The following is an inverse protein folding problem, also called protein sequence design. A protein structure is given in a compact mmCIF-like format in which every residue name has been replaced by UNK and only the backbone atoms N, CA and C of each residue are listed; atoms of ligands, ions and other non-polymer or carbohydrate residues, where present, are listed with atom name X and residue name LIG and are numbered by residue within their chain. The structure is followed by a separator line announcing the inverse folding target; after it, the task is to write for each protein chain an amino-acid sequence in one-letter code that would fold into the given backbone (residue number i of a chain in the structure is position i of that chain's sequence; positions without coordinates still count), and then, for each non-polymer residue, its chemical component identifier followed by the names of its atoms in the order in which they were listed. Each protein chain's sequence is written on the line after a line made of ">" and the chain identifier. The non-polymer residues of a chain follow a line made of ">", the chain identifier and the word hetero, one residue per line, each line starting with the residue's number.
data_IF_936579870018
#
_entry.id   IF_936579870018
#
_cell.length_a   1.000
_cell.length_b   1.000
_cell.length_c   1.000
_cell.angle_alpha   90.00
_cell.angle_beta   90.00
_cell.angle_gamma   90.00
#
_symmetry.space_group_name_H-M   'P 1'
#
loop_
_entity.id
_entity.type
_entity.pdbx_description
1 polymer ?
#
# COMPACT_ATOMS: atom_id res chain seq x y z
N UNK A 1 -6.08 -0.31 0.54
CA UNK A 1 -7.17 -0.92 0.19
C UNK A 1 -7.06 -1.52 -1.27
N UNK A 2 -6.76 -2.71 -1.43
CA UNK A 2 -6.65 -3.75 -2.93
C UNK A 2 -7.27 -2.69 -3.95
N UNK A 3 -7.17 -1.98 -5.17
CA UNK A 3 -8.50 -1.12 -6.08
C UNK A 3 -8.28 -1.66 -7.19
N UNK A 4 -9.29 -2.00 -7.93
CA UNK A 4 -9.19 -2.26 -9.41
C UNK A 4 -9.91 -0.17 -10.37
N UNK A 5 -8.56 -0.28 -11.20
CA UNK A 5 -9.27 1.27 -11.80
C UNK A 5 -9.42 1.01 -13.37
N UNK A 6 -10.99 0.78 -13.59
CA UNK A 6 -11.68 1.13 -15.22
C UNK A 6 -11.34 2.21 -15.81
N UNK A 7 -11.09 2.57 -16.64
CA UNK A 7 -10.95 3.88 -17.69
C UNK A 7 -10.91 3.49 -18.72
N UNK A 8 -12.20 4.67 -19.11
CA UNK A 8 -13.20 4.95 -20.25
C UNK A 8 -13.29 5.75 -21.21
N UNK A 9 -13.80 5.92 -22.72
CA UNK A 9 -14.04 7.41 -22.99
C UNK A 9 -15.38 7.88 -23.17
N UNK A 10 -16.36 7.23 -22.74
CA UNK A 10 -17.93 6.86 -22.10
C UNK A 10 -18.02 6.51 -20.64
N UNK A 11 -19.14 7.14 -19.89
CA UNK A 11 -19.20 6.72 -18.51
C UNK A 11 -20.53 5.92 -18.52
N UNK A 12 -21.60 5.74 -19.37
CA UNK A 12 -22.38 4.63 -20.13
C UNK A 12 -21.81 3.45 -19.87
N UNK A 13 -20.56 3.31 -20.71
CA UNK A 13 -20.11 2.23 -21.27
C UNK A 13 -19.24 1.61 -20.11
N UNK A 14 -18.39 2.63 -19.68
CA UNK A 14 -17.69 2.24 -18.08
C UNK A 14 -18.34 1.44 -17.41
N UNK A 15 -19.46 2.21 -16.79
CA UNK A 15 -20.23 2.02 -16.23
C UNK A 15 -20.92 0.45 -16.22
N UNK A 16 -21.32 -0.03 -17.16
CA UNK A 16 -21.69 -1.35 -17.83
C UNK A 16 -20.31 -2.38 -17.59
N UNK A 17 -19.45 -1.62 -17.88
CA UNK A 17 -18.00 -2.76 -17.89
C UNK A 17 -18.01 -3.17 -16.14
N UNK A 18 -17.88 -1.91 -15.32
CA UNK A 18 -17.66 -2.06 -13.65
C UNK A 18 -18.78 -2.93 -13.69
N UNK A 19 -20.15 -3.42 -13.81
CA UNK A 19 -21.09 -3.93 -13.54
C UNK A 19 -20.67 -5.15 -13.54
N UNK A 20 -20.33 -5.48 -14.96
CA UNK A 20 -20.03 -6.57 -15.88
C UNK A 20 -18.89 -7.28 -14.63
N UNK A 21 -17.46 -6.54 -14.36
CA UNK A 21 -16.88 -6.75 -13.13
C UNK A 21 -16.74 -7.17 -11.91
N UNK A 22 -17.70 -6.30 -11.63
CA UNK A 22 -18.28 -6.32 -10.18
C UNK A 22 -19.37 -8.15 -10.36
N UNK A 23 -20.16 -8.53 -11.12
CA UNK A 23 -20.83 -9.70 -11.11
C UNK A 23 -19.87 -10.97 -11.37
N UNK A 24 -18.51 -10.80 -12.24
CA UNK A 24 -17.31 -11.58 -12.19
C UNK A 24 -16.51 -11.27 -10.94
N UNK A 25 -16.53 -10.83 -9.63
CA UNK A 25 -15.88 -10.67 -8.76
C UNK A 25 -16.47 -11.41 -7.65
N UNK A 26 -17.94 -10.92 -7.37
CA UNK A 26 -19.01 -12.03 -6.47
C UNK A 26 -19.48 -13.17 -6.73
N UNK A 27 -18.75 -13.51 -8.42
CA UNK A 27 -18.51 -15.40 -8.13
C UNK A 27 -17.44 -15.78 -7.95
N UNK A 28 -16.35 -15.22 -7.21
CA UNK A 28 -15.26 -15.81 -6.34
C UNK A 28 -15.28 -15.72 -4.93
N UNK A 29 -15.45 -16.74 -3.82
CA UNK A 29 -16.15 -16.98 -2.76
C UNK A 29 -14.65 -15.90 -1.79
N UNK A 30 -13.58 -16.22 -2.57
CA UNK A 30 -12.16 -15.27 -1.66
C UNK A 30 -12.25 -13.96 -1.71
N UNK A 31 -12.94 -13.04 -2.81
CA UNK A 31 -12.92 -11.90 -3.02
C UNK A 31 -14.35 -11.74 -2.27
N UNK A 32 -14.18 -10.14 -1.59
CA UNK A 32 -14.64 -9.52 -1.41
C UNK A 32 -14.66 -8.17 -2.41
N UNK A 33 -15.86 -7.66 -2.73
CA UNK A 33 -16.35 -6.33 -3.19
C UNK A 33 -16.88 -5.47 -2.42
N UNK A 34 -15.94 -4.39 -2.28
CA UNK A 34 -16.38 -3.45 -1.32
C UNK A 34 -17.10 -2.20 -2.24
N UNK A 35 -16.39 -0.60 -2.13
CA UNK A 35 -17.25 0.53 -3.01
C UNK A 35 -17.25 0.39 -4.13
N UNK A 36 -18.01 0.70 -4.81
CA UNK A 36 -17.89 1.28 -6.17
C UNK A 36 -17.87 2.16 -6.83
N UNK A 37 -17.46 3.35 -7.25
CA UNK A 37 -17.53 4.74 -7.46
C UNK A 37 -18.42 5.05 -8.88
N UNK A 38 -19.45 6.18 -8.40
CA UNK A 38 -19.71 6.52 -9.70
C UNK A 38 -18.68 6.84 -10.79
N UNK A 39 -18.83 6.94 -12.27
CA UNK A 39 -17.94 7.43 -13.00
C UNK A 39 -17.30 8.61 -12.72
N UNK A 40 -16.02 9.13 -12.62
CA UNK A 40 -15.37 10.07 -12.27
C UNK A 40 -14.88 10.75 -13.59
N UNK A 41 -14.81 12.03 -14.07
CA UNK A 41 -14.31 12.40 -15.15
C UNK A 41 -12.56 12.40 -14.79
N UNK A 42 -11.92 11.95 -15.77
CA UNK A 42 -10.35 12.39 -15.81
C UNK A 42 -10.00 13.67 -15.53
N UNK A 43 -9.27 14.41 -14.64
CA UNK A 43 -8.13 15.58 -14.53
C UNK A 43 -7.88 16.23 -15.68
N UNK A 44 -7.66 15.32 -16.46
CA UNK A 44 -6.52 15.51 -18.11
C UNK A 44 -7.15 14.89 -18.95
N UNK A 45 -7.47 15.72 -20.19
CA UNK A 45 -8.32 14.40 -21.50
C UNK A 45 -9.41 13.63 -21.29
N UNK A 46 -10.53 13.63 -22.44
CA UNK A 46 -11.49 13.13 -22.41
C UNK A 46 -11.73 11.69 -21.37
N UNK A 47 -12.91 11.35 -21.17
CA UNK A 47 -13.09 10.40 -20.49
C UNK A 47 -13.14 10.29 -18.85
N UNK A 48 -13.64 8.87 -18.42
CA UNK A 48 -13.58 9.07 -16.89
C UNK A 48 -13.49 7.51 -16.71
N UNK A 49 -13.30 7.41 -15.30
CA UNK A 49 -12.44 6.03 -14.09
C UNK A 49 -13.78 5.96 -13.39
N UNK A 50 -14.11 4.09 -12.97
CA UNK A 50 -14.50 4.00 -11.88
C UNK A 50 -13.64 3.02 -10.88
N UNK A 51 -13.80 3.38 -10.07
CA UNK A 51 -13.20 2.58 -9.13
C UNK A 51 -13.81 1.55 -8.17
N UNK A 52 -13.09 0.36 -8.02
CA UNK A 52 -13.64 -1.04 -7.94
C UNK A 52 -12.67 -1.28 -6.17
N UNK A 53 -13.39 -1.22 -5.18
CA UNK A 53 -12.29 -1.63 -3.95
C UNK A 53 -12.74 -3.20 -4.03
N UNK A 54 -11.62 -3.67 -3.87
CA UNK A 54 -11.91 -5.24 -3.71
C UNK A 54 -10.59 -5.95 -2.67
N UNK A 55 -10.99 -6.59 -1.49
CA UNK A 55 -10.47 -7.40 -0.64
C UNK A 55 -10.39 -8.54 -1.19
N UNK A 56 -9.53 -9.42 -1.01
CA UNK A 56 -8.74 -10.58 -1.10
C UNK A 56 -8.99 -11.04 0.54
N UNK A 57 -9.39 -12.45 0.88
CA UNK A 57 -9.56 -13.03 1.99
C UNK A 57 -8.19 -13.91 2.00
N UNK A 58 -6.98 -13.26 1.45
CA UNK A 58 -5.63 -13.87 2.05
C UNK A 58 -5.46 -14.74 3.11
N UNK A 59 -5.57 -15.49 3.53
CA UNK A 59 -5.33 -16.23 4.75
C UNK A 59 -4.24 -15.87 5.20
N UNK A 60 -3.52 -15.07 5.74
CA UNK A 60 -2.91 -14.14 6.74
C UNK A 60 -1.68 -15.36 7.32
N UNK A 61 -2.40 -16.14 7.69
CA UNK A 61 -2.03 -17.60 8.01
C UNK A 61 -0.53 -18.01 7.25
N UNK A 62 0.61 -17.30 7.04
CA UNK A 62 1.72 -17.47 6.83
C UNK A 62 2.96 -17.14 6.30
N UNK A 63 2.51 -15.62 5.93
CA UNK A 63 3.44 -14.95 5.56
C UNK A 63 4.46 -14.06 6.95
N UNK A 64 5.27 -15.35 7.41
CA UNK A 64 6.56 -14.74 8.37
C UNK A 64 8.31 -13.69 7.42
N UNK A 65 7.54 -12.55 7.13
CA UNK A 65 8.79 -11.45 6.85
C UNK A 65 9.96 -11.53 7.45
N UNK A 66 10.87 -12.50 7.57
CA UNK A 66 11.83 -12.48 8.24
C UNK A 66 12.78 -11.47 7.50
N UNK A 67 13.55 -10.41 7.88
CA UNK A 67 14.83 -9.37 7.31
C UNK A 67 15.99 -9.79 8.08
N UNK A 68 16.82 -10.39 7.84
CA UNK A 68 18.02 -10.66 7.94
C UNK A 68 18.72 -9.59 7.50
N UNK A 69 19.19 -8.49 8.57
CA UNK A 69 19.98 -7.29 8.23
C UNK A 69 21.63 -7.43 8.29
N UNK A 70 22.64 -7.77 7.63
CA UNK A 70 23.75 -7.94 7.74
C UNK A 70 24.52 -6.76 8.08
N UNK A 71 23.95 -6.06 7.72
CA UNK A 71 24.52 -4.45 8.73
C UNK A 71 24.05 -4.45 10.07
N UNK A 72 24.79 -4.83 11.10
CA UNK A 72 25.25 -4.66 12.53
C UNK A 72 26.08 -3.78 12.91
N UNK A 73 25.65 -2.35 13.17
CA UNK A 73 26.53 -1.54 13.63
C UNK A 73 27.64 -2.12 14.21
N UNK A 74 28.97 -1.89 14.20
CA UNK A 74 29.88 -2.45 15.14
C UNK A 74 30.20 -1.36 16.40
N UNK A 75 29.99 -2.17 17.59
CA UNK A 75 29.63 -1.46 18.58
C UNK A 75 30.61 -0.42 18.91
N UNK A 76 30.26 0.77 18.98
CA UNK A 76 31.16 2.19 18.89
C UNK A 76 32.02 2.26 20.28
N UNK A 77 33.11 2.00 20.12
CA UNK A 77 34.27 1.83 21.28
C UNK A 77 33.69 3.40 22.27
N UNK A 78 33.22 2.97 23.48
CA UNK A 78 32.89 3.47 25.10
C UNK A 78 34.00 5.23 25.06
N UNK A 79 33.69 6.18 24.39
CA UNK A 79 35.18 7.20 24.79
C UNK A 79 34.67 7.28 26.43
N UNK A 80 36.46 7.52 26.51
CA UNK A 80 36.80 7.18 28.23
C UNK A 80 36.23 8.89 28.65
N UNK A 81 35.95 9.04 29.87
CA UNK A 81 35.61 10.33 29.88
C UNK A 81 36.51 11.22 30.39
N UNK A 82 36.83 12.59 29.47
CA UNK A 82 37.89 12.91 29.58
C UNK A 82 38.76 13.61 31.14
N UNK A 83 39.55 13.31 31.02
CA UNK A 83 40.52 13.71 32.87
C UNK A 83 40.37 15.04 33.25
N UNK A 84 39.45 14.58 34.25
CA UNK A 84 39.75 15.48 35.59
C UNK A 84 40.76 16.66 35.35
N UNK A 85 40.70 17.66 34.98
CA UNK A 85 42.24 18.49 34.65
C UNK A 85 42.52 19.24 36.61
N UNK A 86 43.60 18.32 37.02
CA UNK A 86 44.05 18.72 37.91
C UNK A 86 45.74 19.61 37.46
N UNK A 87 45.27 21.30 37.95
CA UNK A 87 46.90 21.50 37.77
C UNK A 87 46.93 22.47 39.29
N UNK A 88 48.30 21.84 40.15
CA UNK A 88 48.85 22.28 40.86
C UNK A 88 49.58 23.44 40.63
N UNK A 89 49.73 24.66 41.57
CA UNK A 89 50.44 25.63 41.61
C UNK A 89 51.11 26.30 40.33
N UNK A 90 50.64 27.63 40.92
CA UNK A 90 52.02 28.57 41.22
C UNK A 90 51.40 29.70 42.34
#
# INVERSE_FOLDING_TARGET
>A
MPQIRLMGSNSVEIQRTADAVVRALKAWPELRVGDVSAPVPNRRGSGCRVYIEVLADLDDDGVEVTVEREDRPEPARRALPAGRGRRLGR
#
